data_IF_662830638731
#
_entry.id   IF_662830638731
#
_cell.length_a   1.000
_cell.length_b   1.000
_cell.length_c   1.000
_cell.angle_alpha   90.00
_cell.angle_beta   90.00
_cell.angle_gamma   90.00
#
_symmetry.space_group_name_H-M   'P 1'
#
loop_
_entity.id
_entity.type
_entity.pdbx_description
1 polymer ?
#
# COMPACT_ATOMS: atom_id res chain seq x y z
N UNK A 1 -7.95 -14.16 -24.77
CA UNK A 1 -7.41 -14.79 -23.04
C UNK A 1 -7.48 -13.73 -22.33
N UNK A 2 -8.48 -13.73 -21.68
CA UNK A 2 -9.00 -13.58 -20.32
C UNK A 2 -8.04 -13.66 -18.79
N UNK A 3 -7.19 -12.69 -18.62
CA UNK A 3 -6.09 -13.26 -17.73
C UNK A 3 -7.17 -13.57 -15.88
N UNK A 4 -7.24 -14.24 -15.43
CA UNK A 4 -7.79 -14.71 -14.11
C UNK A 4 -7.08 -13.75 -13.24
N UNK A 5 -8.36 -12.91 -12.82
CA UNK A 5 -8.69 -11.89 -11.90
C UNK A 5 -8.19 -12.51 -10.50
N UNK A 6 -6.69 -12.45 -10.11
CA UNK A 6 -6.41 -13.25 -9.10
C UNK A 6 -6.90 -12.90 -7.87
N UNK A 7 -8.19 -13.37 -7.56
CA UNK A 7 -8.89 -12.95 -6.09
C UNK A 7 -8.18 -13.33 -5.23
N UNK A 8 -7.00 -12.28 -4.68
CA UNK A 8 -6.15 -12.46 -3.55
C UNK A 8 -7.54 -13.28 -2.45
N UNK A 9 -6.80 -14.58 -1.68
CA UNK A 9 -7.69 -15.37 -0.49
C UNK A 9 -7.89 -14.47 0.47
N UNK A 10 -9.02 -13.54 1.45
CA UNK A 10 -8.40 -13.14 2.23
C UNK A 10 -7.93 -12.94 3.24
N UNK A 11 -7.41 -14.43 3.66
CA UNK A 11 -6.59 -14.85 4.73
C UNK A 11 -4.98 -14.10 4.55
N UNK A 12 -4.62 -13.86 2.66
CA UNK A 12 -3.52 -13.90 2.12
C UNK A 12 -3.84 -12.35 2.68
N UNK A 13 -4.67 -11.45 1.90
CA UNK A 13 -4.51 -10.01 2.24
C UNK A 13 -4.60 -9.71 3.51
N UNK A 14 -5.24 -10.23 4.78
CA UNK A 14 -5.48 -10.04 6.20
C UNK A 14 -3.47 -10.47 6.27
N UNK A 15 -2.78 -11.37 6.30
CA UNK A 15 -1.73 -11.39 6.24
C UNK A 15 -0.96 -10.12 5.97
N UNK A 16 -0.78 -9.86 4.57
CA UNK A 16 -0.59 -8.98 3.92
C UNK A 16 -0.66 -7.42 4.82
N UNK A 17 -1.71 -7.15 4.81
CA UNK A 17 -2.14 -5.90 6.02
C UNK A 17 -1.57 -5.75 7.12
N UNK A 18 -1.66 -6.86 7.72
CA UNK A 18 -0.85 -7.09 9.03
C UNK A 18 0.58 -6.81 9.50
N UNK A 19 1.09 -7.23 8.28
CA UNK A 19 2.67 -7.34 7.89
C UNK A 19 2.77 -5.81 7.29
N UNK A 20 2.53 -5.11 6.68
CA UNK A 20 2.61 -4.15 5.93
C UNK A 20 2.66 -2.55 7.38
N UNK A 21 1.09 -2.91 8.49
CA UNK A 21 1.47 -2.00 9.28
C UNK A 21 2.33 -2.32 10.28
N UNK A 22 3.31 -3.95 10.29
CA UNK A 22 3.72 -4.27 11.67
C UNK A 22 5.50 -3.55 10.66
N UNK A 23 5.77 -3.28 9.23
CA UNK A 23 6.76 -2.81 8.63
C UNK A 23 6.63 -0.94 9.28
N UNK A 24 5.45 -0.76 9.09
CA UNK A 24 5.13 0.48 9.07
C UNK A 24 5.53 1.23 10.82
N UNK A 25 4.87 0.57 11.47
CA UNK A 25 5.47 0.46 12.74
C UNK A 25 6.78 0.68 13.13
N UNK A 26 7.18 -0.09 12.55
CA UNK A 26 9.26 -0.75 12.84
C UNK A 26 9.61 0.81 12.17
N UNK A 27 9.52 1.15 11.43
CA UNK A 27 10.47 2.60 10.25
C UNK A 27 9.55 3.78 11.53
N UNK A 28 8.62 3.04 12.26
CA UNK A 28 7.92 5.17 12.78
C UNK A 28 8.67 5.14 13.99
N UNK A 29 8.74 4.10 14.68
CA UNK A 29 9.56 3.91 15.74
C UNK A 29 11.33 4.24 15.44
N UNK A 30 11.90 3.58 14.10
CA UNK A 30 13.40 4.51 13.69
C UNK A 30 13.11 6.09 13.70
N UNK A 31 12.14 6.41 12.82
CA UNK A 31 12.26 7.92 12.39
C UNK A 31 11.72 9.04 13.79
N UNK A 32 10.97 8.40 14.14
CA UNK A 32 10.43 9.11 15.64
C UNK A 32 10.49 8.25 17.00
N UNK A 33 11.77 8.37 17.78
CA UNK A 33 11.81 7.40 18.76
C UNK A 33 11.51 7.83 19.88
N UNK A 34 10.98 9.41 20.43
CA UNK A 34 10.64 9.98 21.97
C UNK A 34 9.00 9.89 21.22
N UNK A 35 8.48 9.84 20.03
CA UNK A 35 6.85 9.66 19.96
C UNK A 35 6.30 7.94 19.83
N UNK A 36 4.98 8.33 20.41
CA UNK A 36 4.33 7.22 20.30
C UNK A 36 3.36 6.48 18.53
N UNK A 37 4.30 5.60 19.11
CA UNK A 37 3.53 5.37 17.37
C UNK A 37 2.11 5.35 16.62
N UNK A 38 1.57 5.97 16.07
CA UNK A 38 -0.13 6.19 16.31
C UNK A 38 -0.52 5.18 15.22
N UNK A 39 0.42 4.24 14.33
CA UNK A 39 0.48 2.83 13.62
C UNK A 39 -0.43 1.73 14.29
N UNK A 40 -1.42 1.41 14.84
CA UNK A 40 -2.49 0.31 15.45
C UNK A 40 -2.37 -1.31 14.56
N UNK A 41 -2.32 -1.97 15.50
CA UNK A 41 -2.36 -3.33 14.92
C UNK A 41 -3.77 -3.67 13.70
N UNK A 42 -3.72 -4.95 13.37
CA UNK A 42 -4.74 -4.68 12.09
C UNK A 42 -6.29 -5.19 12.92
N UNK A 43 -5.84 -5.82 14.02
CA UNK A 43 -7.06 -6.14 15.03
C UNK A 43 -7.83 -5.24 15.84
N UNK A 44 -6.65 -3.81 15.96
CA UNK A 44 -7.25 -3.12 16.82
C UNK A 44 -8.40 -1.91 15.90
N UNK A 45 -8.53 -2.27 14.62
CA UNK A 45 -9.15 -1.52 13.49
C UNK A 45 -10.68 -1.69 13.67
N UNK A 46 -11.65 -0.74 13.57
CA UNK A 46 -13.03 -0.95 13.47
C UNK A 46 -13.42 -1.83 12.39
N UNK A 47 -14.30 -2.66 11.82
CA UNK A 47 -14.26 -3.86 11.25
C UNK A 47 -14.74 -3.39 9.24
N UNK A 48 -15.09 -2.03 9.20
CA UNK A 48 -15.24 -1.07 8.13
C UNK A 48 -13.51 -0.98 7.34
N UNK A 49 -13.43 -0.13 8.66
CA UNK A 49 -11.67 0.36 8.23
C UNK A 49 -10.95 -0.77 8.42
N UNK A 50 -10.61 -1.57 8.90
CA UNK A 50 -10.08 -2.88 8.80
C UNK A 50 -9.78 -3.55 7.09
N UNK A 51 -11.39 -3.48 6.61
CA UNK A 51 -11.73 -3.82 5.27
C UNK A 51 -11.36 -3.22 4.29
N UNK A 52 -11.17 -1.93 4.41
CA UNK A 52 -11.36 -0.56 3.49
C UNK A 52 -9.12 -0.75 3.59
N UNK A 53 -8.93 -0.89 4.87
CA UNK A 53 -7.53 -0.85 4.90
C UNK A 53 -6.98 -2.46 4.17
N UNK A 54 -7.56 -3.21 4.04
CA UNK A 54 -7.22 -4.27 3.31
C UNK A 54 -7.05 -4.24 1.98
N UNK A 55 -8.70 -3.77 1.68
CA UNK A 55 -8.15 -3.31 0.15
C UNK A 55 -7.43 -2.01 -0.65
N UNK A 56 -7.08 -1.54 0.31
CA UNK A 56 -5.93 -0.67 -0.09
C UNK A 56 -4.76 -1.36 -0.13
N UNK A 57 -4.54 -2.11 0.45
CA UNK A 57 -3.03 -3.23 0.61
C UNK A 57 -2.91 -4.37 -0.77
N UNK A 58 -4.63 -4.27 -1.28
CA UNK A 58 -4.51 -5.25 -2.36
C UNK A 58 -4.86 -4.48 -3.57
N UNK A 59 -5.15 -3.17 -3.31
CA UNK A 59 -4.42 -2.20 -4.71
C UNK A 59 -3.09 -1.46 -4.72
N UNK A 60 -2.48 -1.27 -3.44
CA UNK A 60 -1.17 -1.04 -3.35
C UNK A 60 0.04 -2.59 -4.21
N UNK A 61 -0.52 -3.56 -3.52
CA UNK A 61 0.08 -4.98 -4.29
C UNK A 61 -0.14 -4.85 -5.62
N UNK A 62 -1.59 -4.58 -6.84
CA UNK A 62 -1.78 -4.76 -7.96
C UNK A 62 -0.88 -3.54 -8.46
N UNK A 63 -0.67 -2.25 -8.05
CA UNK A 63 0.13 -0.93 -8.53
C UNK A 63 1.23 -1.63 -8.70
N UNK A 64 2.14 -2.47 -7.57
CA UNK A 64 3.53 -2.83 -7.67
C UNK A 64 3.94 -3.85 -9.21
N UNK A 65 2.13 -4.63 -9.51
CA UNK A 65 2.26 -5.40 -10.63
C UNK A 65 2.67 -5.40 -11.87
N UNK A 66 2.98 -5.78 -12.75
CA UNK A 66 2.99 -5.72 -14.51
C UNK A 66 1.95 -5.11 -15.16
N UNK A 67 0.06 -5.54 -14.10
CA UNK A 67 -0.84 -5.29 -15.22
C UNK A 67 -1.00 -3.26 -14.86
N UNK A 68 0.14 -2.90 -14.44
CA UNK A 68 -0.38 -1.39 -14.30
C UNK A 68 1.03 -0.49 -14.78
N UNK A 69 1.58 -1.05 -15.70
CA UNK A 69 3.39 -0.50 -16.29
C UNK A 69 2.98 0.36 -16.92
N UNK A 70 2.33 0.36 -17.88
CA UNK A 70 1.21 2.00 -18.80
C UNK A 70 0.91 2.81 -17.84
N UNK A 71 0.43 2.46 -17.14
CA UNK A 71 0.23 3.77 -15.64
C UNK A 71 0.91 4.26 -15.24
N UNK A 72 1.84 3.54 -14.79
CA UNK A 72 2.84 3.53 -13.98
C UNK A 72 3.94 4.64 -15.02
N UNK A 73 4.53 4.05 -16.28
CA UNK A 73 5.16 5.16 -17.19
C UNK A 73 4.72 6.11 -17.13
N UNK A 74 2.96 6.17 -17.45
CA UNK A 74 2.27 7.97 -17.24
C UNK A 74 2.72 8.75 -16.20
N UNK A 75 2.72 7.86 -15.08
CA UNK A 75 3.17 8.43 -13.65
C UNK A 75 4.46 9.22 -13.74
N UNK A 76 5.41 8.24 -13.92
CA UNK A 76 6.99 8.91 -14.26
C UNK A 76 7.07 10.09 -15.16
N UNK A 77 6.58 10.01 -16.64
CA UNK A 77 6.63 10.87 -17.48
C UNK A 77 6.38 12.18 -17.11
N UNK A 78 5.20 12.34 -16.49
CA UNK A 78 3.88 13.45 -15.61
C UNK A 78 5.48 14.35 -14.37
N UNK A 79 6.16 13.45 -13.69
CA UNK A 79 7.01 13.92 -12.90
C UNK A 79 8.02 14.40 -13.14
N UNK A 80 8.58 13.81 -14.93
CA UNK A 80 9.64 14.54 -15.19
C UNK A 80 9.36 15.86 -15.69
N UNK A 81 8.14 16.01 -16.42
CA UNK A 81 7.49 17.04 -17.13
C UNK A 81 7.36 17.90 -15.77
N UNK A 82 6.52 17.72 -14.95
CA UNK A 82 6.60 18.87 -13.39
C UNK A 82 7.95 19.23 -12.88
N UNK A 83 9.00 18.21 -12.91
CA UNK A 83 10.33 19.16 -12.26
C UNK A 83 11.08 19.80 -13.10
N UNK A 84 11.01 19.48 -14.13
CA UNK A 84 11.52 20.48 -15.57
C UNK A 84 10.90 22.03 -15.68
N UNK A 85 9.55 21.88 -15.30
CA UNK A 85 8.96 23.38 -15.25
C UNK A 85 9.52 24.03 -13.89
N UNK A 86 9.80 23.13 -13.16
CA UNK A 86 10.24 23.71 -11.55
C UNK A 86 11.71 24.70 -11.36
N UNK A 87 12.76 24.64 -12.66
CA UNK A 87 13.58 24.92 -12.66
C UNK A 87 13.64 25.82 -13.58
#
# INVERSE_FOLDING_TARGET
>A
MTRPVNVTNRQRLEFAAAGFLAEMRKQWAKLHPEDPCPVKNLSDYPENERSALMAGVQKAVQYAGPDTDNAFAAWVAKREEDGSRAT
#
